data_IF_569360378468
#
_entry.id   IF_569360378468
#
_cell.length_a   1.000
_cell.length_b   1.000
_cell.length_c   1.000
_cell.angle_alpha   90.00
_cell.angle_beta   90.00
_cell.angle_gamma   90.00
#
_symmetry.space_group_name_H-M   'P 1'
#
loop_
_entity.id
_entity.type
_entity.pdbx_description
1 polymer ?
#
# COMPACT_ATOMS: atom_id res chain seq x y z
N UNK A 1 14.86 -0.13 -16.30
CA UNK A 1 12.95 0.19 -16.24
C UNK A 1 12.44 -0.33 -14.79
N UNK A 2 11.31 -0.29 -14.73
CA UNK A 2 10.65 -0.36 -13.46
C UNK A 2 10.87 -2.04 -12.81
N UNK A 3 10.90 -2.56 -13.85
CA UNK A 3 10.26 -4.44 -13.61
C UNK A 3 12.17 -4.65 -13.37
N UNK A 4 13.30 -4.02 -13.96
CA UNK A 4 14.75 -4.19 -13.74
C UNK A 4 15.09 -4.17 -12.24
N UNK A 5 14.73 -3.20 -11.05
CA UNK A 5 14.33 -2.86 -9.91
C UNK A 5 14.11 -4.41 -9.65
N UNK A 6 13.16 -4.64 -9.77
CA UNK A 6 12.15 -5.94 -9.30
C UNK A 6 13.02 -7.32 -9.26
N UNK A 7 13.45 -7.49 -10.41
CA UNK A 7 14.61 -8.43 -10.82
C UNK A 7 16.07 -8.29 -9.67
N UNK A 8 16.61 -7.30 -9.94
CA UNK A 8 17.16 -6.71 -9.05
C UNK A 8 17.48 -7.32 -7.60
N UNK A 9 16.21 -6.67 -7.37
CA UNK A 9 15.61 -7.05 -5.52
C UNK A 9 15.34 -8.50 -5.46
N UNK A 10 14.86 -9.10 -6.03
CA UNK A 10 14.50 -10.45 -6.24
C UNK A 10 16.08 -11.49 -6.23
N UNK A 11 16.88 -11.16 -7.10
CA UNK A 11 17.93 -11.46 -6.82
C UNK A 11 18.93 -11.17 -5.52
N UNK A 12 18.50 -9.90 -5.39
CA UNK A 12 19.41 -9.81 -4.08
C UNK A 12 18.98 -10.59 -2.76
N UNK A 13 17.88 -10.82 -2.57
CA UNK A 13 16.80 -11.25 -1.60
C UNK A 13 16.81 -12.86 -1.94
N UNK A 14 17.09 -13.08 -2.66
CA UNK A 14 16.68 -15.06 -3.07
C UNK A 14 15.51 -15.20 -2.81
N UNK A 15 14.39 -14.10 -2.91
CA UNK A 15 13.04 -14.16 -3.04
C UNK A 15 11.91 -13.96 -3.98
N UNK A 16 11.41 -14.54 -4.65
CA UNK A 16 10.84 -14.31 -5.58
C UNK A 16 9.02 -13.37 -5.35
N UNK A 17 8.87 -13.75 -3.54
CA UNK A 17 7.44 -13.52 -3.33
C UNK A 17 7.13 -12.24 -3.05
N UNK A 18 5.66 -12.34 -2.87
CA UNK A 18 5.21 -10.76 -2.65
C UNK A 18 3.92 -10.54 -1.58
N UNK A 19 4.71 -9.73 -1.17
CA UNK A 19 3.50 -9.49 -0.22
C UNK A 19 2.09 -8.77 -0.21
N UNK A 20 0.91 -9.67 0.08
CA UNK A 20 -0.22 -8.98 -0.24
C UNK A 20 -0.86 -8.26 1.39
N UNK A 21 -1.21 -6.66 0.29
CA UNK A 21 -1.51 -5.68 1.74
C UNK A 21 -3.29 -5.39 1.16
N UNK A 22 -3.94 -6.32 1.61
CA UNK A 22 -5.38 -6.30 1.84
C UNK A 22 -6.09 -6.23 2.90
N UNK A 23 -5.76 -4.83 3.93
CA UNK A 23 -5.95 -4.82 4.99
C UNK A 23 -7.49 -4.47 5.31
N UNK A 24 -7.75 -5.18 6.04
CA UNK A 24 -9.35 -5.61 7.08
C UNK A 24 -9.21 -5.18 8.16
N UNK A 25 -10.42 -4.40 9.02
CA UNK A 25 -9.71 -3.31 10.14
C UNK A 25 -9.50 -4.89 11.53
N UNK A 26 -10.50 -5.30 10.91
CA UNK A 26 -10.47 -6.97 12.04
C UNK A 26 -9.56 -7.69 12.12
N UNK A 27 -8.05 -8.00 10.97
CA UNK A 27 -6.98 -8.23 11.22
C UNK A 27 -5.99 -7.13 11.77
N UNK A 28 -6.25 -6.02 11.60
CA UNK A 28 -5.37 -4.87 12.73
C UNK A 28 -5.20 -5.39 13.95
N UNK A 29 -4.15 -5.92 14.51
CA UNK A 29 -4.02 -6.46 16.06
C UNK A 29 -4.97 -5.43 17.09
N UNK A 30 -5.05 -5.44 18.52
CA UNK A 30 -6.31 -4.86 19.43
C UNK A 30 -5.35 -3.69 19.49
N UNK A 31 -4.46 -3.89 19.75
CA UNK A 31 -3.53 -2.40 20.85
C UNK A 31 -3.38 -1.33 19.44
N UNK A 32 -2.87 -1.68 18.29
CA UNK A 32 -2.66 -0.84 16.62
C UNK A 32 -4.35 0.00 17.25
N UNK A 33 -5.07 -0.74 17.05
CA UNK A 33 -6.90 -0.65 16.87
C UNK A 33 -7.16 0.49 17.82
N UNK A 34 -6.95 -0.16 18.81
CA UNK A 34 -7.17 1.12 20.58
C UNK A 34 -6.52 2.24 20.38
N UNK A 35 -5.45 2.47 19.62
CA UNK A 35 -4.23 3.24 19.71
C UNK A 35 -5.26 4.55 18.85
N UNK A 36 -5.75 4.55 17.42
CA UNK A 36 -5.74 5.06 16.39
C UNK A 36 -7.42 5.05 17.16
N UNK A 37 -8.43 4.73 17.58
CA UNK A 37 -9.42 4.75 18.33
C UNK A 37 -9.48 5.88 19.70
N UNK A 38 -8.51 5.54 20.23
CA UNK A 38 -8.08 7.02 21.27
C UNK A 38 -8.04 8.50 20.93
N UNK A 39 -7.33 8.62 19.38
CA UNK A 39 -6.75 9.41 19.22
C UNK A 39 -7.59 9.91 18.45
N UNK A 40 -8.75 9.61 17.23
CA UNK A 40 -9.47 10.06 16.47
C UNK A 40 -10.82 9.75 16.65
N UNK A 41 -11.41 9.35 17.93
CA UNK A 41 -12.63 8.40 18.06
C UNK A 41 -13.45 7.47 16.86
N UNK A 42 -14.83 7.06 16.81
CA UNK A 42 -14.79 6.08 16.45
C UNK A 42 -14.98 6.53 14.74
N UNK A 43 -14.43 6.80 14.20
CA UNK A 43 -13.95 7.43 13.02
C UNK A 43 -13.39 6.89 11.69
N UNK A 44 -13.83 6.85 10.24
CA UNK A 44 -13.07 6.73 9.23
C UNK A 44 -11.56 6.86 9.02
N UNK A 45 -11.45 8.28 9.59
CA UNK A 45 -9.71 8.51 9.88
C UNK A 45 -9.16 7.69 10.76
N UNK A 46 -9.77 7.27 12.23
CA UNK A 46 -9.29 6.11 13.33
C UNK A 46 -9.09 4.77 12.54
N UNK A 47 -9.90 3.88 11.68
CA UNK A 47 -9.70 2.90 10.87
C UNK A 47 -8.53 2.99 9.57
N UNK A 48 -8.40 4.35 8.74
CA UNK A 48 -7.42 4.27 8.47
C UNK A 48 -6.50 4.76 8.52
N UNK A 49 -5.99 5.21 9.71
CA UNK A 49 -4.96 5.46 10.10
C UNK A 49 -4.20 4.21 11.51
N UNK A 50 -5.45 3.48 11.63
CA UNK A 50 -4.67 1.91 12.36
C UNK A 50 -4.34 1.04 11.34
N UNK A 51 -4.86 1.29 9.96
CA UNK A 51 -4.72 -0.14 8.85
C UNK A 51 -3.11 0.59 8.61
N UNK A 52 -2.89 2.04 8.35
CA UNK A 52 -1.43 2.71 7.86
C UNK A 52 -0.73 2.32 8.75
N UNK A 53 -0.48 2.11 10.14
CA UNK A 53 0.11 1.97 11.47
C UNK A 53 0.87 0.26 11.05
N UNK A 54 -0.35 -0.22 10.79
CA UNK A 54 -0.24 -1.67 10.71
C UNK A 54 0.49 -2.17 9.42
N UNK A 55 0.36 -1.26 8.54
CA UNK A 55 0.87 -1.97 7.20
C UNK A 55 2.61 -1.40 7.00
N UNK A 56 2.66 -0.07 7.74
CA UNK A 56 4.31 0.22 8.27
C UNK A 56 4.63 -0.52 9.20
N UNK A 57 4.19 -1.37 10.06
CA UNK A 57 4.78 -2.60 11.06
C UNK A 57 4.95 -3.99 10.32
N UNK A 58 4.27 -4.27 9.30
CA UNK A 58 4.23 -5.05 8.11
C UNK A 58 5.60 -4.95 7.34
N UNK A 59 5.50 -3.73 6.59
CA UNK A 59 6.41 -3.09 5.89
C UNK A 59 7.86 -3.05 6.24
N UNK A 60 8.23 -2.82 7.78
CA UNK A 60 9.57 -2.94 8.43
C UNK A 60 9.69 -4.54 8.62
N UNK A 61 8.91 -5.01 9.08
CA UNK A 61 9.23 -6.69 8.94
C UNK A 61 9.57 -7.69 7.99
N UNK A 62 9.09 -6.74 6.43
CA UNK A 62 9.18 -7.95 5.25
C UNK A 62 10.08 -7.18 4.43
N UNK A 63 10.73 -5.91 4.43
CA UNK A 63 11.61 -5.08 3.43
C UNK A 63 12.74 -5.93 2.92
N UNK A 64 13.29 -6.38 4.08
CA UNK A 64 14.66 -7.65 4.16
C UNK A 64 14.51 -8.69 3.55
N UNK A 65 13.22 -8.95 3.57
CA UNK A 65 12.97 -10.42 3.32
C UNK A 65 12.20 -10.92 1.80
N UNK A 66 11.04 -9.66 2.04
CA UNK A 66 10.29 -9.96 0.40
C UNK A 66 10.72 -8.78 -0.89
N UNK A 67 10.93 -9.01 -1.78
CA UNK A 67 11.52 -7.72 -2.83
C UNK A 67 9.78 -6.56 -2.80
N UNK A 68 9.22 -6.92 -2.65
CA UNK A 68 7.78 -6.30 -3.15
C UNK A 68 6.42 -6.26 -1.94
N UNK A 69 5.65 -5.53 -2.43
CA UNK A 69 4.22 -5.64 -1.96
C UNK A 69 3.44 -5.13 -3.25
N UNK A 70 2.17 -5.93 -2.68
CA UNK A 70 0.54 -5.26 -3.75
C UNK A 70 -0.46 -5.10 -2.60
N UNK A 71 -0.38 -4.02 -2.43
CA UNK A 71 -1.58 -3.52 -1.69
C UNK A 71 -3.05 -3.37 -2.54
N UNK A 72 -3.82 -3.74 -2.46
CA UNK A 72 -5.03 -4.36 -3.04
C UNK A 72 -6.38 -2.63 -2.59
N UNK A 73 -6.24 -2.13 -3.78
CA UNK A 73 -6.88 -1.02 -3.44
C UNK A 73 -8.97 -1.00 -2.58
N UNK A 74 -8.79 -1.65 -3.57
CA UNK A 74 -10.47 -1.96 -2.90
C UNK A 74 -10.60 -1.80 -1.09
N UNK A 75 -9.74 -2.26 -0.47
CA UNK A 75 -9.44 -2.72 0.83
C UNK A 75 -9.00 -1.02 1.69
N UNK A 76 -8.69 -0.19 1.25
CA UNK A 76 -8.61 1.32 1.02
C UNK A 76 -9.67 2.15 0.64
N UNK A 77 -10.12 2.33 -0.36
CA UNK A 77 -10.94 3.01 -0.83
C UNK A 77 -12.64 2.48 -0.28
N UNK A 78 -12.78 1.61 0.44
CA UNK A 78 -14.36 1.45 1.32
C UNK A 78 -13.85 2.58 2.69
N UNK A 79 -12.71 2.78 3.18
CA UNK A 79 -12.47 4.18 3.98
C UNK A 79 -12.50 5.59 3.54
N UNK A 80 -12.80 5.48 2.20
CA UNK A 80 -13.37 6.90 1.25
C UNK A 80 -11.97 7.52 1.36
N UNK A 81 -12.17 8.72 1.54
CA UNK A 81 -10.70 9.77 1.21
C UNK A 81 -9.94 9.29 2.47
N UNK A 82 -9.87 9.27 3.56
CA UNK A 82 -8.96 8.39 4.55
C UNK A 82 -8.10 6.95 4.06
N UNK A 83 -8.54 6.50 3.46
CA UNK A 83 -8.54 5.13 3.02
C UNK A 83 -7.43 5.64 1.70
N UNK A 84 -7.75 6.42 0.86
CA UNK A 84 -6.85 6.67 -0.42
C UNK A 84 -5.73 7.34 0.14
N UNK A 85 -5.82 8.46 1.15
CA UNK A 85 -4.55 8.63 1.68
C UNK A 85 -4.06 7.79 2.02
N UNK A 86 -4.43 6.96 3.12
CA UNK A 86 -4.05 5.87 3.48
C UNK A 86 -2.89 4.88 2.76
N UNK A 87 -3.57 4.19 1.29
CA UNK A 87 -2.78 3.52 0.24
C UNK A 87 -1.77 4.87 -0.52
N UNK A 88 -2.04 5.72 -0.39
CA UNK A 88 -0.76 6.83 -0.75
C UNK A 88 0.40 6.91 0.06
N UNK A 89 0.03 7.02 1.42
CA UNK A 89 1.27 6.74 2.21
C UNK A 89 1.66 5.36 2.39
N UNK A 90 1.08 4.51 2.41
CA UNK A 90 1.90 2.82 2.56
C UNK A 90 2.44 2.69 1.09
N UNK A 91 2.22 3.38 -0.20
CA UNK A 91 2.81 3.12 -1.20
C UNK A 91 4.50 3.89 -0.99
N UNK A 92 4.39 4.93 -0.96
CA UNK A 92 5.54 6.06 -0.46
C UNK A 92 6.32 5.23 0.64
N UNK A 93 5.74 5.05 1.43
CA UNK A 93 6.89 4.20 3.07
C UNK A 93 7.55 2.60 2.61
N UNK A 94 6.58 2.35 1.54
CA UNK A 94 7.13 0.61 1.39
C UNK A 94 8.22 1.06 -0.14
N UNK A 95 8.14 2.33 -0.70
CA UNK A 95 9.44 2.73 -1.38
C UNK A 95 10.48 2.95 -0.77
N UNK A 96 10.12 3.94 0.21
CA UNK A 96 11.25 4.62 1.34
C UNK A 96 12.03 3.39 1.77
N UNK A 97 11.63 2.43 2.00
CA UNK A 97 12.39 0.69 2.39
C UNK A 97 13.32 0.38 1.24
N UNK A 98 13.24 0.58 0.13
CA UNK A 98 13.68 -0.19 -0.94
C UNK A 98 12.46 -1.17 -1.52
N UNK A 99 11.07 -1.10 -1.01
CA UNK A 99 10.22 -2.79 -1.94
C UNK A 99 9.66 -1.98 -3.31
N UNK A 100 9.68 -2.54 -4.23
CA UNK A 100 8.75 -2.54 -5.33
C UNK A 100 7.10 -2.66 -4.82
N UNK A 101 6.51 -2.21 -5.53
CA UNK A 101 5.00 -1.71 -5.51
C UNK A 101 4.05 -1.98 -6.64
N UNK A 102 3.38 -2.81 -6.40
CA UNK A 102 2.59 -3.23 -7.08
C UNK A 102 0.73 -2.92 -6.78
N UNK A 103 0.33 -1.69 -7.18
CA UNK A 103 -0.92 -1.57 -6.82
C UNK A 103 -1.87 -2.60 -7.73
N UNK A 104 -3.03 -2.86 -6.96
CA UNK A 104 -3.86 -3.83 -7.74
C UNK A 104 -5.07 -2.96 -7.20
N UNK A 105 -5.81 -2.34 -8.58
CA UNK A 105 -6.67 -1.75 -8.57
C UNK A 105 -7.70 -2.13 -9.46
N UNK A 106 -7.61 -2.72 -10.71
CA UNK A 106 -8.76 -3.01 -11.54
C UNK A 106 -9.08 -1.62 -11.94
N UNK A 107 -8.03 -0.90 -12.70
CA UNK A 107 -8.90 0.34 -13.15
C UNK A 107 -7.97 0.17 -14.61
N UNK A 108 -9.09 -0.02 -15.36
CA UNK A 108 -9.03 -0.47 -16.78
C UNK A 108 -10.40 0.50 -17.36
N UNK A 109 -9.93 0.97 -18.87
CA UNK A 109 -11.19 1.74 -19.63
C UNK A 109 -10.43 2.27 -21.26
N UNK A 110 -11.40 2.56 -22.10
CA UNK A 110 -10.49 2.90 -23.17
C UNK A 110 -10.40 4.55 -23.64
N UNK A 111 -9.26 4.52 -24.59
CA UNK A 111 -9.29 5.92 -24.98
C UNK A 111 -8.35 7.00 -24.10
N UNK A 112 -9.34 8.00 -23.77
CA UNK A 112 -8.79 9.37 -22.62
C UNK A 112 -9.01 8.94 -21.31
N UNK A 113 -9.65 7.70 -21.05
CA UNK A 113 -10.22 7.20 -19.40
C UNK A 113 -9.20 6.68 -19.12
N UNK A 114 -8.29 5.96 -20.39
CA UNK A 114 -7.54 4.66 -20.00
C UNK A 114 -6.44 5.79 -19.55
N UNK A 115 -6.20 6.77 -20.53
CA UNK A 115 -4.64 7.92 -20.16
C UNK A 115 -5.06 8.52 -18.70
N UNK A 116 -6.11 9.05 -18.37
CA UNK A 116 -6.47 9.38 -17.10
C UNK A 116 -5.95 8.47 -16.17
N UNK A 117 -6.52 6.72 -15.61
CA UNK A 117 -6.00 6.30 -14.68
C UNK A 117 -4.42 5.97 -14.58
N UNK A 118 -3.99 5.53 -15.95
CA UNK A 118 -2.48 5.63 -16.71
C UNK A 118 -1.87 6.73 -15.89
N UNK A 119 -2.32 7.83 -16.04
CA UNK A 119 -1.24 8.67 -15.52
C UNK A 119 -1.44 8.91 -13.85
N UNK A 120 -2.76 8.68 -13.55
CA UNK A 120 -3.04 8.95 -11.80
C UNK A 120 -2.20 7.59 -10.83
N UNK A 121 -2.45 6.34 -11.28
CA UNK A 121 -1.71 5.36 -10.67
C UNK A 121 -0.07 5.84 -10.99
N UNK A 122 0.21 5.27 -12.07
CA UNK A 122 2.40 5.40 -11.90
C UNK A 122 2.35 6.31 -12.08
N UNK A 123 1.77 7.14 -11.78
CA UNK A 123 2.81 8.89 -11.90
C UNK A 123 2.50 9.05 -10.51
N UNK A 124 1.24 9.08 -9.66
CA UNK A 124 1.40 9.60 -8.57
C UNK A 124 2.54 8.67 -7.58
N UNK A 125 2.79 7.48 -8.02
CA UNK A 125 3.20 6.60 -6.62
C UNK A 125 4.78 6.46 -6.99
N UNK A 126 5.17 7.20 -8.46
CA UNK A 126 6.52 6.81 -9.12
C UNK A 126 7.46 7.93 -8.91
N UNK A 127 6.65 9.31 -9.14
CA UNK A 127 7.14 10.36 -10.02
C UNK A 127 6.84 11.73 -9.12
N UNK A 128 6.26 11.37 -7.64
CA UNK A 128 6.35 12.43 -6.61
C UNK A 128 7.44 12.34 -5.73
#
# INVERSE_FOLDING_TARGET
MAFDRLIQRIDELHNPSVAGLDPRLEYVPQYIRDASFVKYGHTLEAAADAILQFNKALIDALCDVVPAIKPQAAYYEMYGWEGVRTLAETIRYAQSKGMFVMTDGKRNDIGATMTAYATAHPVSYTHL
#
